data_IF_769822559995
#
_entry.id   IF_769822559995
#
_cell.length_a   1.000
_cell.length_b   1.000
_cell.length_c   1.000
_cell.angle_alpha   90.00
_cell.angle_beta   90.00
_cell.angle_gamma   90.00
#
_symmetry.space_group_name_H-M   'P 1'
#
loop_
_entity.id
_entity.type
_entity.pdbx_description
1 polymer ?
#
# COMPACT_ATOMS: atom_id res chain seq x y z
N UNK A 1 -1.46 -24.03 7.53
CA UNK A 1 -2.63 -23.61 6.95
C UNK A 1 -3.71 -22.68 7.96
N UNK A 2 -4.76 -21.84 7.74
CA UNK A 2 -4.93 -20.76 8.19
C UNK A 2 -5.86 -21.54 9.55
N UNK A 3 -5.75 -21.27 10.75
CA UNK A 3 -6.46 -21.59 11.92
C UNK A 3 -7.90 -20.86 12.28
N UNK A 4 -7.79 -19.30 11.66
CA UNK A 4 -8.77 -19.04 11.61
C UNK A 4 -10.16 -18.93 11.31
N UNK A 5 -10.89 -19.64 11.32
CA UNK A 5 -11.84 -20.00 10.51
C UNK A 5 -12.74 -18.53 9.75
N UNK A 6 -12.67 -17.56 10.61
CA UNK A 6 -13.54 -16.04 10.02
C UNK A 6 -13.28 -15.74 8.80
N UNK A 7 -11.19 -15.95 8.36
CA UNK A 7 -10.74 -15.44 7.35
C UNK A 7 -11.50 -16.19 6.02
N UNK A 8 -12.34 -15.66 4.93
CA UNK A 8 -12.07 -16.84 3.73
C UNK A 8 -10.22 -16.95 3.34
N UNK A 9 -10.30 -18.51 2.43
CA UNK A 9 -9.24 -18.58 1.53
C UNK A 9 -9.67 -18.38 0.42
N UNK A 10 -11.32 -18.55 0.19
CA UNK A 10 -11.04 -18.58 -1.37
C UNK A 10 -10.62 -17.66 -2.66
N UNK A 11 -10.11 -18.16 -3.65
CA UNK A 11 -9.46 -16.70 -4.41
C UNK A 11 -10.32 -15.80 -4.54
N UNK A 12 -11.53 -16.15 -5.18
CA UNK A 12 -13.15 -14.99 -5.28
C UNK A 12 -13.38 -14.79 -4.22
N UNK A 13 -13.61 -14.95 -3.35
CA UNK A 13 -14.06 -13.73 -1.90
C UNK A 13 -12.33 -12.68 -1.71
N UNK A 14 -11.51 -13.13 -1.99
CA UNK A 14 -9.95 -12.45 -1.83
C UNK A 14 -10.21 -11.21 -2.79
N UNK A 15 -10.24 -11.30 -3.96
CA UNK A 15 -10.07 -10.78 -5.30
C UNK A 15 -11.60 -9.75 -4.65
N UNK A 16 -12.35 -10.49 -4.66
CA UNK A 16 -13.97 -9.34 -4.77
C UNK A 16 -13.73 -7.87 -3.34
N UNK A 17 -13.01 -8.35 -2.04
CA UNK A 17 -12.52 -7.56 -1.18
C UNK A 17 -11.34 -6.72 -1.40
N UNK A 18 -10.26 -7.08 -2.20
CA UNK A 18 -9.23 -5.85 -2.93
C UNK A 18 -9.84 -4.99 -4.04
N UNK A 19 -10.58 -5.15 -4.37
CA UNK A 19 -11.07 -4.57 -6.10
C UNK A 19 -12.46 -3.82 -5.70
N UNK A 20 -13.52 -4.13 -4.51
CA UNK A 20 -14.48 -3.54 -4.06
C UNK A 20 -13.85 -2.94 -2.55
N UNK A 21 -13.12 -2.68 -2.27
CA UNK A 21 -12.79 -2.24 -0.70
C UNK A 21 -13.20 -0.80 -0.82
N UNK A 22 -13.74 -0.41 0.53
CA UNK A 22 -14.47 1.39 0.90
C UNK A 22 -13.05 1.82 0.88
N UNK A 23 -13.20 3.04 0.79
CA UNK A 23 -12.06 4.06 1.12
C UNK A 23 -11.04 4.22 2.22
N UNK A 24 -11.19 3.83 3.48
CA UNK A 24 -10.70 3.06 4.43
C UNK A 24 -9.76 2.30 4.18
N UNK A 25 -10.20 0.94 3.95
CA UNK A 25 -9.18 -0.39 3.70
C UNK A 25 -8.33 0.02 1.69
N UNK A 26 -9.14 0.67 1.19
CA UNK A 26 -7.91 1.40 0.29
C UNK A 26 -6.59 2.12 0.54
N UNK A 27 -7.30 2.76 1.76
CA UNK A 27 -5.82 3.95 2.27
C UNK A 27 -4.64 2.44 2.68
N UNK A 28 -4.68 1.72 3.53
CA UNK A 28 -4.47 0.82 4.12
C UNK A 28 -3.53 -0.30 3.24
N UNK A 29 -4.16 -0.69 1.76
CA UNK A 29 -3.89 -1.53 1.04
C UNK A 29 -2.95 -0.46 0.03
N UNK A 30 -3.23 0.68 -0.26
CA UNK A 30 -2.17 1.33 -0.87
C UNK A 30 -0.75 2.10 -0.11
N UNK A 31 -0.34 0.91 0.90
CA UNK A 31 0.91 1.55 1.64
C UNK A 31 2.10 1.30 1.42
N UNK A 32 3.20 2.00 1.44
CA UNK A 32 4.25 2.62 0.62
C UNK A 32 5.36 1.45 2.00
N UNK A 33 6.43 0.95 1.39
CA UNK A 33 7.61 0.92 2.18
C UNK A 33 8.78 2.31 2.36
N UNK A 34 8.93 2.65 3.84
CA UNK A 34 9.75 3.75 4.35
C UNK A 34 11.20 3.42 3.69
N UNK A 35 11.99 4.18 3.23
CA UNK A 35 13.41 4.27 3.23
C UNK A 35 14.22 4.12 4.69
N UNK A 36 15.22 3.79 5.02
CA UNK A 36 15.67 3.10 5.78
C UNK A 36 16.12 4.79 7.22
N UNK A 37 16.20 5.40 6.85
CA UNK A 37 16.43 6.69 7.93
C UNK A 37 14.78 7.07 8.58
N UNK A 38 13.74 6.95 6.97
CA UNK A 38 12.65 7.32 7.93
C UNK A 38 11.96 6.00 8.57
N UNK A 39 12.49 5.02 8.27
CA UNK A 39 11.81 3.89 8.76
C UNK A 39 13.14 3.82 10.17
N UNK A 40 13.63 4.40 10.86
CA UNK A 40 14.28 4.45 11.47
C UNK A 40 13.60 5.40 12.38
N UNK A 41 12.99 6.65 12.38
CA UNK A 41 12.90 7.68 12.94
C UNK A 41 11.48 7.40 13.34
N UNK A 42 10.76 6.61 12.05
CA UNK A 42 9.23 6.35 12.72
C UNK A 42 8.65 5.40 13.47
N UNK A 43 9.82 4.62 13.26
CA UNK A 43 9.65 3.27 13.72
C UNK A 43 8.70 2.07 13.13
N UNK A 44 8.40 2.28 12.34
CA UNK A 44 7.48 1.31 11.07
C UNK A 44 8.00 1.23 9.78
N UNK A 45 7.85 -0.19 9.12
CA UNK A 45 8.18 -0.62 7.62
C UNK A 45 7.51 0.08 6.69
N UNK A 46 5.91 0.91 7.19
CA UNK A 46 5.29 1.08 5.72
C UNK A 46 4.14 1.98 6.69
N UNK A 47 4.06 3.33 5.54
CA UNK A 47 2.48 4.23 5.65
C UNK A 47 1.95 3.90 4.51
N UNK A 48 0.48 4.44 4.78
CA UNK A 48 -0.45 4.95 3.37
C UNK A 48 0.15 5.98 2.87
N UNK A 49 0.38 6.13 1.58
CA UNK A 49 0.94 7.38 0.95
C UNK A 49 -0.38 8.66 0.91
N UNK A 50 0.49 9.34 0.84
CA UNK A 50 -0.19 10.81 0.44
C UNK A 50 -0.04 11.72 0.01
N UNK A 51 -0.60 12.69 -0.56
CA UNK A 51 -0.47 13.82 -1.86
C UNK A 51 0.78 14.57 -1.32
N UNK A 52 1.63 15.16 -2.20
CA UNK A 52 2.64 15.88 -1.79
C UNK A 52 3.85 14.92 -1.29
N UNK A 53 3.84 13.53 -1.39
CA UNK A 53 4.66 12.84 -0.25
C UNK A 53 5.75 12.69 -1.41
N UNK A 54 7.07 12.89 -1.39
CA UNK A 54 8.34 12.30 -2.03
C UNK A 54 8.59 10.83 -1.97
N UNK A 55 8.30 9.88 -3.41
CA UNK A 55 8.76 9.14 -4.00
C UNK A 55 9.91 8.63 -4.83
N UNK A 56 10.29 7.79 -4.33
CA UNK A 56 11.21 7.02 -5.05
C UNK A 56 10.58 5.42 -6.14
N UNK A 57 10.81 4.93 -7.30
CA UNK A 57 10.49 4.09 -8.00
C UNK A 57 11.54 3.01 -7.65
N UNK A 58 10.93 1.70 -6.88
CA UNK A 58 11.94 0.86 -6.38
C UNK A 58 12.00 -0.25 -7.58
N UNK A 59 10.82 -0.93 -8.27
CA UNK A 59 10.73 -1.41 -9.74
C UNK A 59 9.99 -1.22 -10.75
N UNK A 60 10.61 -2.16 -11.80
CA UNK A 60 9.69 -1.74 -13.20
C UNK A 60 10.65 -0.86 -13.93
N UNK A 61 9.61 -0.66 -15.23
CA UNK A 61 11.00 0.38 -16.13
C UNK A 61 11.43 1.57 -15.72
N UNK A 62 10.51 2.38 -14.74
CA UNK A 62 10.42 4.01 -14.60
C UNK A 62 11.41 3.81 -12.94
N UNK A 63 12.46 2.69 -12.41
CA UNK A 63 12.98 2.42 -11.66
C UNK A 63 14.06 3.17 -11.63
N UNK A 64 13.79 3.77 -10.11
CA UNK A 64 15.14 5.15 -10.28
C UNK A 64 14.34 5.95 -10.04
N UNK A 65 13.16 6.50 -10.43
CA UNK A 65 12.56 7.87 -11.13
C UNK A 65 12.10 7.84 -9.26
N UNK A 66 12.35 9.73 -9.07
CA UNK A 66 11.96 10.15 -8.04
C UNK A 66 10.76 10.81 -8.74
N UNK A 67 9.80 11.54 -7.55
CA UNK A 67 8.67 12.54 -7.95
C UNK A 67 7.77 12.68 -6.73
N UNK A 68 6.92 13.81 -6.53
CA UNK A 68 5.77 13.97 -5.78
C UNK A 68 4.66 13.43 -6.06
N UNK A 69 3.58 12.93 -5.27
CA UNK A 69 2.68 11.99 -5.88
C UNK A 69 1.61 13.41 -5.82
N UNK A 70 1.15 13.61 -7.12
CA UNK A 70 0.12 14.50 -7.57
C UNK A 70 -0.99 14.31 -7.21
N UNK A 71 -1.35 13.18 -7.17
CA UNK A 71 -3.40 12.41 -7.00
C UNK A 71 -3.03 10.79 -6.79
N UNK A 72 -3.91 10.63 -5.95
CA UNK A 72 -4.04 9.15 -5.14
C UNK A 72 -5.53 8.86 -5.91
N UNK A 73 -5.28 7.57 -6.14
CA UNK A 73 -6.75 7.40 -7.06
C UNK A 73 -7.37 6.17 -5.86
N UNK A 74 -8.70 6.83 -5.37
CA UNK A 74 -9.54 6.43 -4.49
C UNK A 74 -10.90 6.69 -4.69
N UNK A 75 -11.29 6.36 -5.32
CA UNK A 75 -12.99 6.45 -6.70
C UNK A 75 -13.86 7.72 -5.74
#
# INVERSE_FOLDING_TARGET
MKFNPRLSSSSRKSHKAHFTAPSSVRRVLLSAPLSHDLSSKCNVRSLSVRKEDEVQVVRGTYKGREGKVVQFYHR
#
